data_IF_721505120752
#
_entry.id   IF_721505120752
#
_cell.length_a   1.000
_cell.length_b   1.000
_cell.length_c   1.000
_cell.angle_alpha   90.00
_cell.angle_beta   90.00
_cell.angle_gamma   90.00
#
_symmetry.space_group_name_H-M   'P 1'
#
loop_
_entity.id
_entity.type
_entity.pdbx_description
1 polymer ?
#
# COMPACT_ATOMS: atom_id res chain seq x y z
N UNK A 1 -26.55 31.42 -7.80
CA UNK A 1 -25.36 31.28 -7.16
C UNK A 1 -24.04 31.28 -8.14
N UNK A 2 -23.84 30.22 -9.03
CA UNK A 2 -23.01 29.86 -10.16
C UNK A 2 -23.25 31.02 -10.98
N UNK A 3 -24.20 31.38 -11.87
CA UNK A 3 -24.35 32.56 -12.78
C UNK A 3 -23.49 33.57 -12.35
N UNK A 4 -23.75 33.96 -10.94
CA UNK A 4 -23.12 35.43 -10.18
C UNK A 4 -21.69 35.41 -10.23
N UNK A 5 -20.85 33.99 -9.81
CA UNK A 5 -19.76 33.44 -9.97
C UNK A 5 -19.13 33.67 -10.97
N UNK A 6 -19.26 33.09 -12.26
CA UNK A 6 -19.54 32.93 -13.37
C UNK A 6 -19.10 34.90 -14.12
N UNK A 7 -20.09 35.19 -13.83
CA UNK A 7 -20.32 36.56 -14.43
C UNK A 7 -19.34 37.72 -13.72
N UNK A 8 -18.77 37.39 -12.59
CA UNK A 8 -17.88 38.17 -11.63
C UNK A 8 -16.38 37.28 -11.66
N UNK A 9 -16.12 36.47 -12.78
CA UNK A 9 -15.22 36.25 -13.35
C UNK A 9 -14.82 36.16 -14.79
N UNK A 10 -15.84 37.19 -15.51
CA UNK A 10 -16.07 37.33 -16.66
C UNK A 10 -16.38 35.88 -17.40
N UNK A 11 -16.76 35.24 -16.97
CA UNK A 11 -17.70 33.62 -17.99
C UNK A 11 -19.05 33.82 -18.28
N UNK A 12 -19.26 33.29 -19.68
CA UNK A 12 -20.36 33.25 -20.22
C UNK A 12 -20.82 31.76 -19.73
N UNK A 13 -22.36 31.89 -20.04
CA UNK A 13 -23.56 30.48 -20.09
C UNK A 13 -22.61 29.79 -21.27
N UNK A 14 -21.44 29.89 -22.23
CA UNK A 14 -21.13 29.35 -23.34
C UNK A 14 -19.63 28.63 -22.84
N UNK A 15 -18.90 29.48 -21.93
CA UNK A 15 -17.37 29.01 -21.35
C UNK A 15 -17.87 27.69 -20.32
N UNK A 16 -16.80 27.08 -20.48
CA UNK A 16 -16.49 25.80 -19.59
C UNK A 16 -15.36 26.39 -18.57
N UNK A 17 -15.47 26.05 -17.41
CA UNK A 17 -14.57 25.86 -16.28
C UNK A 17 -14.24 24.53 -15.42
N UNK A 18 -12.68 24.41 -15.58
CA UNK A 18 -12.97 23.34 -14.47
C UNK A 18 -13.22 23.63 -13.35
N UNK A 19 -14.21 22.73 -12.09
CA UNK A 19 -14.30 22.74 -11.09
C UNK A 19 -14.14 21.53 -10.06
N UNK A 20 -13.05 21.95 -9.38
CA UNK A 20 -12.29 21.17 -8.30
C UNK A 20 -13.56 21.07 -7.53
N UNK A 21 -14.13 19.63 -6.52
CA UNK A 21 -14.99 19.59 -5.82
C UNK A 21 -14.20 18.29 -4.64
N UNK A 22 -14.22 18.84 -3.40
CA UNK A 22 -13.58 18.19 -2.08
C UNK A 22 -14.67 17.96 -1.29
N UNK A 23 -15.40 16.87 -1.04
CA UNK A 23 -15.85 16.32 -0.14
C UNK A 23 -15.24 14.85 0.64
N UNK A 24 -15.87 14.71 1.78
CA UNK A 24 -15.60 13.71 3.04
C UNK A 24 -16.49 13.03 2.93
N UNK A 25 -16.03 11.61 2.50
CA UNK A 25 -17.79 10.82 2.04
C UNK A 25 -17.86 10.29 3.96
N UNK A 26 -18.82 11.21 4.36
CA UNK A 26 -19.04 10.88 6.10
C UNK A 26 -20.14 10.02 6.41
N UNK A 27 -21.08 9.71 5.24
CA UNK A 27 -22.20 8.62 5.10
C UNK A 27 -21.85 7.73 5.22
N UNK A 28 -20.40 7.10 4.98
CA UNK A 28 -20.15 5.82 4.22
C UNK A 28 -19.45 4.98 5.46
N UNK A 29 -19.49 3.58 6.07
CA UNK A 29 -18.32 3.53 6.47
C UNK A 29 -17.12 3.70 6.72
N UNK A 30 -16.76 3.77 8.28
CA UNK A 30 -15.02 4.02 7.78
C UNK A 30 -13.87 3.50 7.53
N UNK A 31 -12.99 4.00 6.71
CA UNK A 31 -12.14 3.52 6.12
C UNK A 31 -11.53 2.53 6.89
N UNK A 32 -10.78 1.06 7.03
CA UNK A 32 -10.50 0.22 7.45
C UNK A 32 -9.46 -0.41 7.24
N UNK A 33 -8.12 -0.22 8.26
CA UNK A 33 -6.92 -0.97 7.19
C UNK A 33 -7.32 -2.43 8.37
N UNK A 34 -6.83 -3.53 8.02
CA UNK A 34 -6.67 -5.17 8.10
C UNK A 34 -5.09 -5.40 7.75
N UNK A 35 -4.14 -5.48 8.50
CA UNK A 35 -2.89 -5.78 8.39
C UNK A 35 -2.78 -7.24 9.30
N UNK A 36 -2.37 -8.34 8.15
CA UNK A 36 -1.79 -9.86 8.70
C UNK A 36 -0.78 -10.16 8.62
N UNK A 37 0.45 -9.99 9.70
CA UNK A 37 1.64 -10.68 9.51
C UNK A 37 2.46 -12.25 9.89
N UNK A 38 2.80 -12.75 9.03
CA UNK A 38 3.26 -14.01 10.00
C UNK A 38 4.85 -14.52 9.28
N UNK A 39 5.47 -14.76 10.32
CA UNK A 39 6.78 -15.00 10.04
C UNK A 39 7.33 -15.89 10.29
N UNK A 40 7.67 -17.03 9.95
CA UNK A 40 8.08 -18.47 10.05
C UNK A 40 9.62 -18.52 9.68
N UNK A 41 10.64 -18.95 11.01
CA UNK A 41 11.92 -18.84 10.68
C UNK A 41 12.79 -20.13 10.92
N UNK A 42 13.68 -20.76 10.18
CA UNK A 42 14.10 -22.05 10.49
C UNK A 42 15.72 -21.79 10.73
N UNK A 43 16.44 -21.97 12.28
CA UNK A 43 17.74 -21.78 12.31
C UNK A 43 18.75 -22.95 12.23
N UNK A 44 19.78 -23.00 11.47
CA UNK A 44 20.87 -24.16 12.52
C UNK A 44 21.88 -23.78 12.06
N UNK A 45 22.52 -23.95 13.22
CA UNK A 45 23.91 -23.52 13.89
C UNK A 45 24.87 -24.64 13.97
N UNK A 46 26.12 -24.61 13.82
CA UNK A 46 26.92 -25.79 14.11
C UNK A 46 28.35 -24.87 14.39
N UNK A 47 29.17 -24.92 15.33
CA UNK A 47 30.11 -24.42 15.57
C UNK A 47 30.93 -25.63 16.60
N UNK A 48 32.25 -25.42 16.25
CA UNK A 48 33.40 -25.98 16.79
C UNK A 48 35.12 -25.43 16.13
N UNK A 49 35.49 -26.24 16.90
CA UNK A 49 37.11 -26.52 16.37
C UNK A 49 37.67 -27.64 15.94
N UNK A 50 38.30 -26.91 14.54
CA UNK A 50 39.05 -27.76 13.77
C UNK A 50 40.33 -28.60 14.00
N UNK A 51 41.25 -28.01 14.86
CA UNK A 51 42.53 -28.14 15.17
C UNK A 51 42.85 -27.09 16.13
N UNK A 52 43.93 -27.03 17.20
CA UNK A 52 44.53 -25.64 18.17
C UNK A 52 44.23 -24.63 17.50
N UNK A 53 43.01 -24.02 18.26
CA UNK A 53 42.90 -22.65 17.66
C UNK A 53 42.39 -21.97 16.66
N UNK A 54 41.92 -23.02 15.51
CA UNK A 54 41.14 -23.15 14.54
C UNK A 54 39.42 -23.51 15.01
N UNK A 55 38.98 -22.26 15.20
CA UNK A 55 37.04 -22.04 15.41
C UNK A 55 36.82 -22.17 14.09
N UNK A 56 35.42 -22.34 13.86
CA UNK A 56 34.81 -22.64 12.55
C UNK A 56 33.21 -22.55 12.85
N UNK A 57 32.05 -21.89 12.56
CA UNK A 57 30.68 -21.42 12.16
C UNK A 57 29.99 -21.98 11.42
N UNK A 58 29.54 -22.56 11.20
CA UNK A 58 28.30 -23.26 9.86
C UNK A 58 27.21 -22.49 9.82
N UNK A 59 26.69 -21.66 9.88
CA UNK A 59 25.08 -21.52 9.48
C UNK A 59 23.91 -21.33 8.45
N UNK A 60 23.05 -21.88 8.32
CA UNK A 60 21.99 -21.58 7.40
C UNK A 60 20.56 -21.13 8.40
N UNK A 61 20.03 -20.16 7.38
CA UNK A 61 18.78 -20.15 7.92
C UNK A 61 17.72 -19.43 6.90
N UNK A 62 16.69 -20.18 7.09
CA UNK A 62 15.78 -20.06 6.14
C UNK A 62 14.37 -19.46 6.60
N UNK A 63 13.32 -18.46 6.05
CA UNK A 63 12.40 -17.63 6.35
C UNK A 63 11.65 -17.39 5.42
N UNK A 64 10.76 -17.69 5.88
CA UNK A 64 8.93 -16.82 5.36
C UNK A 64 8.73 -16.00 5.76
N UNK A 65 8.33 -14.93 5.30
CA UNK A 65 7.29 -13.38 5.67
C UNK A 65 6.53 -13.16 4.97
N UNK A 66 5.00 -13.54 5.11
CA UNK A 66 3.81 -13.30 4.47
C UNK A 66 3.03 -12.13 5.14
N UNK A 67 2.40 -11.28 3.91
CA UNK A 67 2.00 -10.21 4.80
C UNK A 67 0.73 -9.89 3.96
N UNK A 68 -0.65 -10.01 4.60
CA UNK A 68 -1.77 -9.37 4.43
C UNK A 68 -2.31 -8.30 4.19
N UNK A 69 -2.72 -7.68 3.62
CA UNK A 69 -3.30 -6.09 3.56
C UNK A 69 -4.92 -6.57 2.93
N UNK A 70 -5.45 -5.98 3.76
CA UNK A 70 -7.14 -5.60 3.30
C UNK A 70 -7.46 -4.03 4.11
N UNK A 71 -7.55 -3.32 2.91
CA UNK A 71 -8.10 -1.79 3.21
C UNK A 71 -9.59 -2.03 2.66
N UNK A 72 -10.70 -2.10 3.48
CA UNK A 72 -12.35 -1.97 3.68
C UNK A 72 -12.91 -0.54 3.55
N UNK A 73 -14.01 -0.77 2.56
CA UNK A 73 -14.28 0.73 2.82
C UNK A 73 -14.04 2.23 1.86
N UNK A 74 -12.82 1.68 0.98
CA UNK A 74 -12.63 2.46 -0.31
C UNK A 74 -13.23 2.82 -1.32
N UNK A 75 -13.16 3.62 -2.06
CA UNK A 75 -14.45 4.11 -3.03
C UNK A 75 -13.50 4.09 -4.61
N UNK A 76 -14.20 2.67 -5.43
CA UNK A 76 -13.59 3.20 -6.67
C UNK A 76 -13.72 3.77 -7.76
N UNK A 77 -12.81 4.66 -8.02
CA UNK A 77 -12.75 5.99 -8.91
C UNK A 77 -13.24 5.56 -10.35
N UNK A 78 -13.77 4.50 -10.52
CA UNK A 78 -14.66 4.24 -11.96
C UNK A 78 -15.93 4.51 -11.71
N UNK A 79 -16.35 3.65 -10.34
CA UNK A 79 -17.75 3.72 -10.34
C UNK A 79 -18.11 4.99 -9.53
N UNK A 80 -17.17 6.07 -8.75
CA UNK A 80 -17.88 6.90 -8.19
C UNK A 80 -17.80 8.02 -9.30
N UNK A 81 -17.08 7.82 -10.38
CA UNK A 81 -16.98 8.77 -11.81
C UNK A 81 -18.71 8.56 -12.66
N UNK A 82 -19.01 7.33 -12.58
CA UNK A 82 -20.13 6.96 -13.38
C UNK A 82 -21.24 7.26 -12.60
N UNK A 83 -21.06 7.28 -10.83
CA UNK A 83 -22.36 7.59 -10.00
C UNK A 83 -22.72 9.18 -9.89
N UNK A 84 -21.50 10.15 -10.06
CA UNK A 84 -21.57 11.09 -10.71
C UNK A 84 -21.72 12.04 -11.84
N UNK A 85 -22.50 10.95 -13.10
CA UNK A 85 -22.39 11.38 -14.39
C UNK A 85 -24.16 10.94 -14.31
N UNK A 86 -25.31 11.69 -14.22
CA UNK A 86 -26.75 11.81 -13.61
C UNK A 86 -27.09 12.60 -15.06
N UNK A 87 -28.62 11.87 -15.24
CA UNK A 87 -29.38 12.35 -16.06
C UNK A 87 -30.70 12.63 -15.80
N UNK A 88 -31.64 12.98 -16.30
CA UNK A 88 -33.17 12.96 -16.09
C UNK A 88 -33.46 14.35 -14.95
N UNK A 89 -34.41 14.24 -13.94
CA UNK A 89 -34.83 15.47 -13.43
C UNK A 89 -34.27 15.39 -12.02
N UNK A 90 -33.82 16.45 -11.34
CA UNK A 90 -33.74 16.48 -9.91
C UNK A 90 -34.26 15.73 -8.78
N UNK A 91 -35.33 15.88 -8.95
CA UNK A 91 -36.46 14.34 -8.12
C UNK A 91 -36.32 13.25 -8.67
N UNK A 92 -36.06 12.95 -9.81
CA UNK A 92 -35.34 11.14 -10.09
C UNK A 92 -34.27 11.44 -11.18
N UNK A 93 -32.91 11.40 -10.03
CA UNK A 93 -31.84 11.59 -11.27
C UNK A 93 -31.45 9.97 -11.54
N UNK A 94 -30.99 9.65 -12.52
CA UNK A 94 -30.50 8.22 -13.15
C UNK A 94 -29.04 8.20 -13.39
N UNK A 95 -28.17 6.95 -13.82
CA UNK A 95 -27.00 7.20 -14.31
C UNK A 95 -26.72 7.04 -15.59
N UNK A 96 -26.15 7.71 -16.11
CA UNK A 96 -25.56 7.78 -17.77
C UNK A 96 -25.28 6.12 -17.79
N UNK A 97 -24.35 5.60 -17.29
CA UNK A 97 -23.81 4.17 -17.07
C UNK A 97 -24.21 3.22 -17.49
N UNK A 98 -25.72 3.31 -16.75
CA UNK A 98 -26.23 2.11 -16.82
C UNK A 98 -26.87 1.40 -15.95
N UNK A 99 -27.68 0.48 -16.04
CA UNK A 99 -28.80 -0.38 -15.20
C UNK A 99 -27.99 -0.61 -13.48
N UNK A 100 -26.84 -1.15 -13.13
CA UNK A 100 -26.22 -1.35 -11.94
C UNK A 100 -25.58 -0.12 -11.16
N UNK A 101 -25.58 1.71 -11.61
CA UNK A 101 -24.92 2.47 -11.38
C UNK A 101 -25.80 2.76 -10.61
N UNK A 102 -26.05 3.57 -9.48
CA UNK A 102 -26.45 4.01 -8.34
C UNK A 102 -26.12 5.38 -8.55
N UNK A 103 -26.67 6.93 -8.12
CA UNK A 103 -26.50 8.16 -8.41
C UNK A 103 -26.35 8.53 -6.95
N UNK A 104 -24.90 9.36 -7.16
CA UNK A 104 -24.33 9.59 -5.98
C UNK A 104 -24.39 11.20 -5.78
N UNK A 105 -25.40 11.52 -4.80
CA UNK A 105 -25.52 12.64 -5.22
C UNK A 105 -24.56 13.50 -3.58
N UNK A 106 -23.99 14.32 -3.96
CA UNK A 106 -22.84 14.93 -2.86
C UNK A 106 -23.08 15.91 -2.69
N UNK A 107 -23.72 16.36 -3.76
CA UNK A 107 -23.93 18.13 -3.46
C UNK A 107 -25.27 18.66 -1.98
N UNK A 108 -26.05 18.07 -1.65
CA UNK A 108 -27.13 18.06 -0.92
C UNK A 108 -27.00 17.17 -0.01
N UNK A 109 -28.09 18.11 1.54
CA UNK A 109 -27.69 17.02 2.61
C UNK A 109 -26.95 16.21 3.48
N UNK A 110 -25.42 17.39 3.69
CA UNK A 110 -24.13 16.79 3.89
C UNK A 110 -24.33 16.95 5.23
N UNK A 111 -25.27 16.16 6.09
CA UNK A 111 -25.44 15.64 7.45
C UNK A 111 -24.85 14.31 7.98
N UNK A 112 -24.47 13.92 7.13
CA UNK A 112 -23.67 12.63 7.71
C UNK A 112 -25.10 11.68 7.13
N UNK A 113 -25.79 12.09 7.06
CA UNK A 113 -27.12 10.54 7.69
C UNK A 113 -27.45 10.33 5.82
N UNK A 114 -27.75 9.07 5.74
CA UNK A 114 -28.36 8.41 5.02
C UNK A 114 -29.64 9.08 4.50
N UNK A 115 -29.42 9.04 3.06
CA UNK A 115 -31.15 9.41 2.47
C UNK A 115 -32.07 8.81 1.51
N UNK A 116 -32.96 8.56 1.59
CA UNK A 116 -34.04 7.41 0.86
C UNK A 116 -34.25 7.64 -0.57
N UNK A 117 -34.17 8.77 -0.86
CA UNK A 117 -33.60 8.60 -2.64
C UNK A 117 -32.29 9.60 -2.77
N UNK A 118 -31.53 9.60 -4.38
CA UNK A 118 -30.71 10.63 -4.45
C UNK A 118 -31.43 11.48 -4.89
N UNK A 119 -32.42 12.22 -5.05
CA UNK A 119 -32.77 13.41 -4.98
C UNK A 119 -32.84 14.02 -3.86
N UNK A 120 -32.45 13.38 -2.62
CA UNK A 120 -32.50 13.94 -1.50
C UNK A 120 -30.75 14.02 -0.65
N UNK A 121 -30.01 13.49 -1.55
CA UNK A 121 -28.57 13.68 -1.32
C UNK A 121 -27.91 11.70 -1.12
N UNK A 122 -26.87 11.37 -0.82
CA UNK A 122 -26.47 10.28 -0.83
C UNK A 122 -27.29 8.86 0.17
N UNK A 123 -27.59 8.34 -0.85
CA UNK A 123 -28.02 6.68 -0.36
C UNK A 123 -27.47 6.15 -0.04
N UNK A 124 -27.85 4.54 0.65
CA UNK A 124 -27.12 3.62 0.91
C UNK A 124 -26.62 2.64 -0.07
N UNK A 125 -27.35 2.91 -1.01
CA UNK A 125 -27.51 1.77 -2.39
C UNK A 125 -26.61 2.85 -3.03
N UNK A 126 -26.09 4.39 -3.63
CA UNK A 126 -25.19 4.51 -4.00
C UNK A 126 -23.50 4.57 -3.28
N UNK A 127 -23.73 4.33 -2.01
CA UNK A 127 -22.49 4.14 -1.28
C UNK A 127 -21.84 2.50 -1.34
N UNK A 128 -23.08 1.47 -1.40
CA UNK A 128 -22.33 0.59 -1.55
C UNK A 128 -22.18 0.46 -3.45
N UNK A 129 -22.64 0.91 -4.16
CA UNK A 129 -22.21 0.95 -5.41
C UNK A 129 -20.87 1.58 -5.68
N UNK A 130 -20.11 2.33 -5.16
CA UNK A 130 -19.20 3.25 -5.06
C UNK A 130 -18.09 2.05 -4.28
N UNK A 131 -18.36 1.47 -3.01
CA UNK A 131 -17.48 1.35 -1.92
C UNK A 131 -16.55 0.04 -2.76
N UNK A 132 -15.38 -0.39 -2.03
CA UNK A 132 -14.79 -1.18 -2.84
C UNK A 132 -13.71 -1.36 -1.48
N UNK A 133 -13.14 -2.91 -1.26
CA UNK A 133 -12.18 -3.65 -0.85
C UNK A 133 -11.24 -3.62 -1.56
N UNK A 134 -9.98 -3.15 -0.94
CA UNK A 134 -8.63 -3.65 -1.59
C UNK A 134 -7.76 -5.04 -1.19
N UNK A 135 -7.26 -5.65 -1.42
CA UNK A 135 -6.53 -6.74 -1.22
C UNK A 135 -4.66 -6.70 -1.92
N UNK A 136 -3.98 -6.50 -1.29
CA UNK A 136 -2.31 -7.14 -1.20
C UNK A 136 -1.75 -7.89 -0.56
N UNK A 137 -0.97 -8.95 -1.12
CA UNK A 137 -0.63 -10.33 -0.28
C UNK A 137 0.75 -9.68 -1.06
N UNK A 138 2.26 -10.07 -0.03
CA UNK A 138 3.30 -10.19 -0.66
C UNK A 138 4.13 -11.26 0.69
N UNK A 139 5.19 -12.22 -0.28
CA UNK A 139 5.45 -12.96 0.60
C UNK A 139 6.95 -12.87 0.32
N UNK A 140 7.79 -12.58 1.21
CA UNK A 140 9.43 -12.72 1.20
C UNK A 140 10.32 -13.84 1.54
N UNK A 141 10.95 -14.95 0.88
CA UNK A 141 11.60 -15.60 1.08
C UNK A 141 12.89 -15.46 1.61
N UNK A 142 13.63 -15.62 2.33
CA UNK A 142 15.14 -15.47 2.42
C UNK A 142 15.77 -16.52 2.61
N UNK A 143 16.63 -17.55 2.04
CA UNK A 143 17.48 -17.92 2.61
C UNK A 143 19.07 -18.13 2.11
N UNK A 144 19.26 -18.23 3.55
CA UNK A 144 20.76 -17.43 3.98
C UNK A 144 22.27 -18.66 4.20
N UNK A 145 23.00 -18.67 3.73
CA UNK A 145 24.48 -19.81 3.89
C UNK A 145 25.31 -19.03 4.33
N UNK A 146 25.79 -19.07 5.83
CA UNK A 146 27.16 -19.00 5.98
C UNK A 146 28.01 -19.42 6.82
N UNK A 147 29.43 -19.38 6.40
CA UNK A 147 30.56 -20.00 6.78
C UNK A 147 31.30 -18.61 7.38
N UNK A 148 32.09 -19.13 8.79
CA UNK A 148 33.34 -18.52 9.53
C UNK A 148 33.65 -18.84 9.87
N UNK A 149 35.35 -19.14 9.73
CA UNK A 149 36.44 -19.55 10.28
C UNK A 149 37.43 -18.37 11.02
N UNK A 150 37.33 -19.04 12.02
CA UNK A 150 38.87 -17.83 12.81
C UNK A 150 39.68 -18.54 13.63
N UNK A 151 40.96 -17.70 13.32
CA UNK A 151 42.45 -18.45 14.26
C UNK A 151 43.25 -17.29 15.09
N UNK A 152 43.49 -17.63 16.09
CA UNK A 152 44.71 -16.61 16.83
C UNK A 152 45.70 -17.14 16.59
N UNK A 153 46.84 -16.26 16.31
CA UNK A 153 48.45 -16.68 15.81
C UNK A 153 48.63 -16.00 16.69
N UNK A 154 49.76 -16.70 17.88
CA UNK A 154 50.83 -16.49 18.83
C UNK A 154 52.24 -16.18 18.42
N UNK A 155 52.48 -14.64 17.98
CA UNK A 155 53.97 -14.28 17.34
C UNK A 155 54.80 -14.41 18.32
N UNK A 156 55.93 -14.55 18.34
CA UNK A 156 57.30 -14.09 19.13
C UNK A 156 58.00 -12.91 19.64
N UNK A 157 57.22 -11.96 18.59
CA UNK A 157 57.58 -10.27 18.18
C UNK A 157 57.14 -9.30 19.39
N UNK A 158 57.86 -8.79 20.07
CA UNK A 158 57.41 -8.08 21.22
C UNK A 158 56.78 -6.65 20.82
N UNK A 159 56.29 -6.23 19.29
CA UNK A 159 55.37 -5.71 19.16
C UNK A 159 54.07 -5.66 18.47
N UNK A 160 54.08 -7.19 18.37
CA UNK A 160 52.65 -8.06 17.75
C UNK A 160 52.69 -9.46 18.41
N UNK A 161 52.26 -9.04 19.99
CA UNK A 161 52.21 -10.30 20.42
C UNK A 161 51.72 -11.60 19.95
N UNK A 162 50.51 -11.40 19.36
CA UNK A 162 48.98 -11.59 19.08
C UNK A 162 48.36 -11.15 17.28
N UNK A 163 47.90 -12.03 16.36
CA UNK A 163 47.18 -12.01 15.73
C UNK A 163 45.98 -12.89 15.39
N UNK A 164 44.77 -12.23 15.57
CA UNK A 164 43.34 -12.92 15.19
C UNK A 164 43.25 -12.58 13.51
N UNK A 165 43.33 -13.85 13.23
CA UNK A 165 42.20 -13.45 11.54
C UNK A 165 41.40 -14.60 11.57
N UNK A 166 40.33 -14.14 11.15
CA UNK A 166 38.46 -14.20 10.65
C UNK A 166 38.08 -14.27 9.13
N UNK A 167 38.08 -15.03 8.82
CA UNK A 167 37.49 -15.35 7.21
C UNK A 167 36.07 -15.77 7.13
N UNK A 168 35.29 -15.45 6.48
CA UNK A 168 33.96 -15.73 6.29
C UNK A 168 33.59 -15.35 4.90
N UNK A 169 32.83 -16.19 4.50
CA UNK A 169 31.76 -16.73 3.11
C UNK A 169 30.69 -16.71 3.67
N UNK A 170 29.35 -15.82 2.93
CA UNK A 170 28.35 -15.43 3.07
C UNK A 170 27.04 -15.60 1.49
N UNK A 171 26.67 -16.67 1.41
CA UNK A 171 25.22 -16.34 0.28
C UNK A 171 24.29 -16.22 0.78
N UNK A 172 23.23 -15.37 0.45
CA UNK A 172 22.10 -14.73 0.68
C UNK A 172 21.08 -14.89 -0.88
N UNK A 173 19.92 -15.59 -0.58
CA UNK A 173 18.70 -15.17 -1.58
C UNK A 173 17.55 -14.76 -1.20
N UNK A 174 17.41 -13.91 -1.80
CA UNK A 174 15.93 -13.45 -1.10
C UNK A 174 15.02 -13.33 -2.49
N UNK A 175 13.73 -13.45 -2.18
CA UNK A 175 12.47 -13.34 -3.33
C UNK A 175 11.41 -12.93 -2.76
N UNK A 176 10.83 -12.02 -3.41
CA UNK A 176 9.88 -10.87 -2.85
C UNK A 176 8.85 -11.28 -3.65
N UNK A 177 7.39 -12.00 -3.81
CA UNK A 177 6.51 -12.11 -4.35
C UNK A 177 5.30 -11.26 -3.70
N UNK A 178 4.70 -10.11 -4.79
CA UNK A 178 3.51 -9.51 -4.65
C UNK A 178 2.58 -9.66 -5.16
N UNK A 179 1.54 -9.51 -5.06
CA UNK A 179 -0.11 -9.89 -5.59
C UNK A 179 -0.74 -8.60 -5.02
N UNK A 180 -1.21 -7.86 -6.07
CA UNK A 180 -2.35 -7.00 -5.34
C UNK A 180 -4.08 -7.51 -6.36
N UNK A 181 -4.86 -7.12 -5.70
CA UNK A 181 -6.01 -7.27 -6.71
C UNK A 181 -6.44 -6.24 -7.54
N UNK A 182 -7.33 -6.64 -8.63
CA UNK A 182 -7.74 -6.19 -9.86
C UNK A 182 -7.58 -4.17 -9.55
N UNK A 183 -8.05 -4.14 -8.30
CA UNK A 183 -8.53 -3.11 -7.70
C UNK A 183 -6.81 -2.20 -6.96
N UNK A 184 -6.25 -3.36 -6.90
CA UNK A 184 -5.06 -2.52 -6.12
C UNK A 184 -3.74 -2.24 -6.96
N UNK A 185 -3.96 -2.76 -8.20
CA UNK A 185 -2.45 -2.54 -8.96
C UNK A 185 -2.78 -1.40 -10.27
N UNK A 186 -3.79 -0.66 -9.88
CA UNK A 186 -3.57 0.41 -10.50
C UNK A 186 -4.68 0.36 -12.14
N UNK A 187 -5.39 -1.00 -12.24
CA UNK A 187 -5.47 -1.05 -13.67
C UNK A 187 -7.12 -0.14 -14.35
N UNK A 188 -6.98 1.56 -13.55
CA UNK A 188 -7.94 1.81 -14.25
C UNK A 188 -9.27 2.07 -13.45
N UNK A 189 -9.53 1.15 -11.73
CA UNK A 189 -10.34 1.34 -11.29
C UNK A 189 -10.53 2.15 -10.10
N UNK A 190 -9.10 2.55 -9.65
CA UNK A 190 -9.49 3.14 -8.40
C UNK A 190 -8.57 4.14 -8.11
N UNK A 191 -8.71 4.94 -7.34
CA UNK A 191 -7.93 5.81 -6.41
C UNK A 191 -6.68 6.06 -6.64
N UNK A 192 -5.94 6.94 -6.30
CA UNK A 192 -4.36 6.95 -7.12
C UNK A 192 -3.70 6.20 -5.36
N UNK A 193 -4.49 5.65 -4.47
CA UNK A 193 -3.62 4.93 -3.25
C UNK A 193 -3.11 3.51 -4.34
N UNK A 194 -3.69 2.93 -4.99
CA UNK A 194 -3.56 1.61 -5.88
C UNK A 194 -1.99 2.18 -6.49
N UNK A 195 -1.19 3.36 -6.90
CA UNK A 195 -0.09 3.53 -7.30
C UNK A 195 0.97 3.70 -6.36
N UNK A 196 0.45 3.47 -5.03
CA UNK A 196 1.59 3.15 -3.85
C UNK A 196 1.96 2.00 -3.69
N UNK A 197 0.82 1.08 -4.03
CA UNK A 197 1.13 -0.46 -3.70
C UNK A 197 1.86 -1.05 -5.10
N UNK A 198 1.74 -0.61 -6.35
CA UNK A 198 2.72 -1.12 -7.24
C UNK A 198 4.05 -0.73 -7.22
N UNK A 199 4.59 0.45 -6.67
CA UNK A 199 5.90 0.91 -6.75
C UNK A 199 6.49 -0.09 -5.80
N UNK A 200 7.73 -0.61 -5.88
CA UNK A 200 8.13 -0.96 -5.58
C UNK A 200 9.53 -0.28 -4.88
N UNK A 201 8.91 0.73 -3.72
CA UNK A 201 9.77 1.35 -3.19
C UNK A 201 10.79 0.63 -2.72
N UNK A 202 12.37 0.40 -3.04
CA UNK A 202 13.57 -0.18 -2.34
C UNK A 202 13.44 1.05 -1.40
N UNK A 203 13.33 1.44 -0.39
CA UNK A 203 14.30 2.65 0.59
C UNK A 203 15.47 1.67 0.64
N UNK A 204 16.34 2.03 0.32
CA UNK A 204 17.64 1.71 0.55
C UNK A 204 17.72 2.79 2.05
N UNK A 205 18.24 2.06 2.69
CA UNK A 205 18.73 2.57 4.38
C UNK A 205 18.82 4.34 4.07
N UNK A 206 18.19 4.90 4.91
CA UNK A 206 18.64 6.62 5.14
C UNK A 206 19.84 6.78 4.67
N UNK A 207 20.27 7.59 3.55
CA UNK A 207 21.60 8.14 3.34
C UNK A 207 21.56 8.90 5.11
N UNK A 208 23.48 8.76 5.37
CA UNK A 208 23.86 9.70 6.51
C UNK A 208 23.38 11.03 6.39
N UNK A 209 23.29 11.38 5.36
CA UNK A 209 22.63 13.24 4.92
C UNK A 209 21.62 13.35 5.30
N UNK A 210 20.43 12.70 5.35
CA UNK A 210 18.89 12.55 5.58
C UNK A 210 18.93 13.17 6.82
N UNK A 211 19.87 13.31 7.93
CA UNK A 211 19.47 13.46 9.14
C UNK A 211 19.65 15.12 9.46
N UNK A 212 18.78 16.14 8.90
CA UNK A 212 19.23 17.57 9.40
C UNK A 212 17.38 18.34 9.13
#
# INVERSE_FOLDING_TARGET
QFTAICSDNGLTLSDTAPLYISRRNIEGNPRQQNFKHSTDRFVFDVDGEITNEWFYNLSFQSSRTTADFTYLNDISKQRAINALKVSGTPSNPSCVSGNDCKPWNIFLNSDGNLKSSAALGVTKEALDYISTNLKVNAELTEDQYRFVTSKSFTTKNAVLPSLDMALGLEYRELNLKKNADDFSDGAGQQYPHSSLYGSCLLYTSPSPRDGW
#
